data_IF_424932746593
#
_entry.id   IF_424932746593
#
_cell.length_a   1.000
_cell.length_b   1.000
_cell.length_c   1.000
_cell.angle_alpha   90.00
_cell.angle_beta   90.00
_cell.angle_gamma   90.00
#
_symmetry.space_group_name_H-M   'P 1'
#
loop_
_entity.id
_entity.type
_entity.pdbx_description
1 polymer ?
#
# COMPACT_ATOMS: atom_id res chain seq x y z
N UNK A 1 5.92 7.46 18.11
CA UNK A 1 5.33 6.91 16.74
C UNK A 1 4.13 6.52 16.09
N UNK A 2 4.24 7.44 14.95
CA UNK A 2 2.82 6.35 14.72
C UNK A 2 3.30 5.30 13.21
N UNK A 3 2.43 4.45 13.71
CA UNK A 3 2.39 3.07 12.86
C UNK A 3 1.02 3.48 11.89
N UNK A 4 1.46 3.37 10.23
CA UNK A 4 0.53 3.59 9.46
C UNK A 4 -0.44 2.72 9.54
N UNK A 5 -1.40 2.75 9.40
CA UNK A 5 -2.84 1.88 9.56
C UNK A 5 -3.17 1.75 8.36
N UNK A 6 -3.58 0.56 8.30
CA UNK A 6 -3.72 -0.51 7.06
C UNK A 6 -5.44 -1.29 7.20
N UNK A 7 -6.28 -0.80 6.39
CA UNK A 7 -7.11 -1.43 6.30
C UNK A 7 -7.68 -2.24 4.81
N UNK A 8 -7.72 -3.67 5.34
CA UNK A 8 -8.17 -4.65 4.40
C UNK A 8 -9.78 -4.88 3.74
N UNK A 9 -9.89 -5.32 2.89
CA UNK A 9 -11.23 -5.07 2.53
C UNK A 9 -10.81 -6.66 1.60
N UNK A 10 -10.91 -7.81 2.42
CA UNK A 10 -10.85 -8.81 1.77
C UNK A 10 -9.46 -9.41 1.20
N UNK A 11 -8.99 -9.74 -0.38
CA UNK A 11 -8.42 -10.07 -0.61
C UNK A 11 -8.19 -9.07 -2.15
N UNK A 12 -8.72 -8.28 -1.87
CA UNK A 12 -9.05 -7.82 -3.42
C UNK A 12 -8.79 -6.14 -3.42
N UNK A 13 -8.84 -5.21 -1.92
CA UNK A 13 -8.85 -3.92 -1.65
C UNK A 13 -7.91 -3.48 -0.29
N UNK A 14 -6.68 -2.94 -0.30
CA UNK A 14 -6.14 -2.21 1.27
C UNK A 14 -6.27 -0.91 0.96
N UNK A 15 -6.28 -0.16 2.10
CA UNK A 15 -5.65 1.12 2.17
C UNK A 15 -5.21 1.23 3.12
N UNK A 16 -4.07 2.62 3.05
CA UNK A 16 -2.72 2.84 3.62
C UNK A 16 -2.72 3.74 4.00
N UNK A 17 -3.13 4.03 5.11
CA UNK A 17 -3.30 5.32 5.88
C UNK A 17 -1.74 6.12 6.55
N UNK A 18 -1.57 7.87 6.70
CA UNK A 18 -0.71 7.69 6.86
C UNK A 18 0.93 7.67 6.23
N UNK A 19 0.67 7.55 4.95
CA UNK A 19 1.67 7.47 4.10
C UNK A 19 2.50 8.45 4.09
N UNK A 20 3.91 8.56 3.73
CA UNK A 20 4.82 9.01 3.36
C UNK A 20 4.93 9.42 1.86
N UNK A 21 4.13 8.80 0.68
CA UNK A 21 4.61 9.22 -0.17
C UNK A 21 4.58 7.87 -0.94
N UNK A 22 4.75 7.17 -2.25
CA UNK A 22 4.34 6.39 -3.43
C UNK A 22 6.14 6.46 -3.60
N UNK A 23 6.30 5.10 -3.18
CA UNK A 23 7.78 5.02 -3.97
C UNK A 23 7.94 4.04 -5.44
N UNK A 24 7.58 3.15 -5.61
CA UNK A 24 7.48 2.68 -6.81
C UNK A 24 5.83 1.84 -7.18
N UNK A 25 5.34 1.59 -7.96
CA UNK A 25 4.17 1.18 -8.54
C UNK A 25 4.26 0.59 -9.82
N UNK A 26 3.67 -1.01 -10.02
CA UNK A 26 3.52 -1.86 -11.12
C UNK A 26 2.44 -2.51 -10.72
N UNK A 27 1.90 -3.12 -11.79
CA UNK A 27 0.90 -4.31 -11.84
C UNK A 27 0.98 -5.06 -10.66
N UNK A 28 2.18 -5.70 -10.39
CA UNK A 28 2.85 -6.38 -9.58
C UNK A 28 3.26 -6.47 -8.17
N UNK A 29 3.44 -5.31 -7.88
CA UNK A 29 4.12 -4.09 -6.85
C UNK A 29 3.98 -2.78 -6.41
N UNK A 30 3.80 -2.61 -5.04
CA UNK A 30 3.55 -1.14 -4.79
C UNK A 30 3.85 -1.10 -3.78
N UNK A 31 4.69 0.20 -3.82
CA UNK A 31 5.81 0.45 -3.00
C UNK A 31 5.55 1.87 -2.21
N UNK A 32 5.11 1.86 -0.72
CA UNK A 32 4.33 2.89 -0.08
C UNK A 32 5.56 3.52 0.66
N UNK A 33 6.24 4.72 0.55
CA UNK A 33 6.79 5.12 1.96
C UNK A 33 5.83 5.62 3.45
N UNK A 34 6.89 5.20 4.90
CA UNK A 34 5.91 5.49 6.00
C UNK A 34 6.78 6.05 6.70
N UNK A 35 6.44 6.41 7.57
CA UNK A 35 7.19 6.58 9.09
C UNK A 35 8.81 5.31 9.29
N UNK A 36 7.79 4.33 9.17
CA UNK A 36 8.76 3.34 9.64
C UNK A 36 9.55 2.18 8.89
N UNK A 37 9.31 2.86 7.28
CA UNK A 37 10.02 2.00 6.39
C UNK A 37 9.30 2.13 5.24
N UNK A 38 9.13 1.01 4.12
CA UNK A 38 8.40 0.79 3.02
C UNK A 38 7.55 -0.10 2.96
N UNK A 39 6.66 -0.03 2.71
CA UNK A 39 5.27 -0.91 2.47
C UNK A 39 5.65 -1.26 1.19
N UNK A 40 5.55 -3.13 1.55
CA UNK A 40 5.84 -3.57 -0.32
C UNK A 40 4.01 -4.37 -0.18
N UNK A 41 3.53 -4.11 -1.12
CA UNK A 41 2.33 -4.94 -1.43
C UNK A 41 2.41 -5.45 -2.65
N UNK A 42 2.58 -7.26 -3.02
CA UNK A 42 3.16 -7.87 -3.98
C UNK A 42 1.28 -8.45 -4.59
N UNK A 43 0.83 -8.63 -5.39
CA UNK A 43 -0.03 -9.36 -6.36
C UNK A 43 0.12 -9.51 -7.74
N UNK A 44 -1.22 -9.04 -8.09
CA UNK A 44 -1.39 -8.77 -9.69
C UNK A 44 -2.78 -7.72 -9.92
N UNK A 45 -2.63 -7.68 -10.77
CA UNK A 45 -3.22 -6.73 -11.36
C UNK A 45 -3.56 -5.23 -10.77
N UNK A 46 -2.82 -5.11 -9.76
CA UNK A 46 -2.96 -4.58 -9.05
C UNK A 46 -3.13 -2.80 -9.46
N UNK A 47 -3.81 -2.16 -9.07
CA UNK A 47 -3.50 -0.56 -9.39
C UNK A 47 -4.47 0.53 -7.87
N UNK A 48 -3.45 1.43 -8.29
CA UNK A 48 -3.93 2.58 -7.03
C UNK A 48 -5.22 3.37 -7.48
N UNK A 49 -6.29 3.42 -6.58
CA UNK A 49 -7.46 3.57 -7.24
C UNK A 49 -7.66 5.56 -6.05
N UNK A 50 -7.20 5.30 -5.35
CA UNK A 50 -6.61 7.06 -4.83
C UNK A 50 -5.98 7.22 -4.30
N UNK A 51 -4.84 8.21 -4.61
CA UNK A 51 -4.07 8.71 -3.46
C UNK A 51 -4.21 10.01 -3.12
N UNK A 52 -4.33 9.97 -1.93
CA UNK A 52 -4.34 11.59 -1.36
C UNK A 52 -3.37 11.89 -0.24
N UNK A 53 -3.61 13.04 0.31
CA UNK A 53 -2.00 13.40 1.47
C UNK A 53 -2.85 12.34 2.58
N UNK A 54 -3.76 11.54 2.84
CA UNK A 54 -4.45 10.87 3.72
C UNK A 54 -4.14 9.62 3.45
N UNK A 55 -4.69 9.18 2.45
CA UNK A 55 -4.16 7.49 1.90
C UNK A 55 -4.58 7.30 1.05
N UNK A 56 -3.73 5.51 0.89
CA UNK A 56 -3.24 5.35 -0.67
C UNK A 56 -4.47 4.10 -0.61
N UNK A 57 -4.94 4.01 -1.53
CA UNK A 57 -6.02 2.70 -1.82
C UNK A 57 -5.40 1.96 -3.05
N UNK A 58 -5.65 0.57 -2.68
CA UNK A 58 -4.95 -0.39 -3.79
C UNK A 58 -6.10 -1.23 -4.33
N UNK A 59 -6.30 -1.45 -5.57
CA UNK A 59 -6.90 -2.33 -5.82
C UNK A 59 -5.75 -3.74 -6.23
N UNK A 60 -6.70 -5.36 -6.76
CA UNK A 60 -5.93 -6.17 -7.10
C UNK A 60 -6.36 -7.27 -6.40
N UNK A 61 -5.74 -8.13 -7.21
CA UNK A 61 -5.21 -9.33 -6.34
C UNK A 61 -3.84 -9.58 -5.46
N UNK A 62 -4.76 -8.96 -3.73
CA UNK A 62 -3.63 -9.17 -3.13
C UNK A 62 -2.87 -10.42 -2.69
N UNK A 63 -1.44 -10.62 -2.74
CA UNK A 63 -0.81 -11.78 -2.04
C UNK A 63 -0.42 -11.73 -1.09
N UNK A 64 0.61 -10.78 -1.10
CA UNK A 64 1.77 -10.26 -0.22
C UNK A 64 1.36 -8.66 0.61
N UNK A 65 1.54 -8.04 2.05
CA UNK A 65 2.10 -7.39 1.96
C UNK A 65 3.43 -7.56 3.21
N UNK A 66 4.45 -6.79 3.24
CA UNK A 66 5.41 -6.64 3.73
C UNK A 66 6.20 -5.68 4.23
N UNK A 67 7.22 -5.25 5.23
CA UNK A 67 7.14 -4.38 5.29
C UNK A 67 9.36 -4.30 5.26
N UNK A 68 9.82 -3.10 4.66
CA UNK A 68 10.84 -3.28 5.00
C UNK A 68 11.31 -1.57 5.65
N UNK A 69 12.46 -1.59 6.36
CA UNK A 69 12.74 -0.63 7.31
C UNK A 69 14.17 -0.26 6.40
#
# INVERSE_FOLDING_TARGET
>A
MSIPSMRLYGKSMVQILSHKGLRACSSECIEIFSDVGVICIGGRHLEITENSDEYISVKGELEKIAYES
#
